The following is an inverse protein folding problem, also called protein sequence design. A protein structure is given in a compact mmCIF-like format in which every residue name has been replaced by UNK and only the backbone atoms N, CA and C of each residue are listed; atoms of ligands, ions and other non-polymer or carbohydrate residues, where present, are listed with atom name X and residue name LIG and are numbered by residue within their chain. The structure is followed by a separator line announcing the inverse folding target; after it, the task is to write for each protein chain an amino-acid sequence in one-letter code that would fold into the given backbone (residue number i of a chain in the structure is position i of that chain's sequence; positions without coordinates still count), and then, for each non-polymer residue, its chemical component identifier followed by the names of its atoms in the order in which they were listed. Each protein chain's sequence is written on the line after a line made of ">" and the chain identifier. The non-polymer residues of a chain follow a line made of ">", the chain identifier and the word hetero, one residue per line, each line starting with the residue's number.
data_IF_776212543124
#
_entry.id   IF_776212543124
#
_cell.length_a   1.000
_cell.length_b   1.000
_cell.length_c   1.000
_cell.angle_alpha   90.00
_cell.angle_beta   90.00
_cell.angle_gamma   90.00
#
_symmetry.space_group_name_H-M   'P 1'
#
loop_
_entity.id
_entity.type
_entity.pdbx_description
1 polymer ?
#
# COMPACT_ATOMS: atom_id res chain seq x y z
N UNK A 1 -43.64 3.35 87.84
CA UNK A 1 -43.16 2.55 88.10
C UNK A 1 -44.44 1.97 87.34
N UNK A 2 -43.72 1.68 85.83
CA UNK A 2 -44.48 0.75 84.91
C UNK A 2 -43.54 0.05 84.43
N UNK A 3 -43.91 -1.10 84.98
CA UNK A 3 -43.14 -2.38 84.72
C UNK A 3 -42.98 -2.80 83.08
N UNK A 4 -41.72 -2.89 82.82
CA UNK A 4 -40.99 -2.86 81.11
C UNK A 4 -41.37 -4.94 81.56
N UNK A 5 -42.74 -5.29 80.90
CA UNK A 5 -42.85 -6.52 80.48
C UNK A 5 -41.70 -7.48 79.87
N UNK A 6 -41.35 -8.70 79.78
CA UNK A 6 -40.30 -9.19 79.24
C UNK A 6 -39.97 -9.34 78.20
N UNK A 7 -39.10 -8.59 77.41
CA UNK A 7 -39.28 -9.14 75.65
C UNK A 7 -39.24 -10.31 75.34
N UNK A 8 -40.30 -11.20 74.70
CA UNK A 8 -40.56 -12.37 74.67
C UNK A 8 -38.83 -12.75 73.81
N UNK A 9 -38.54 -13.68 74.17
CA UNK A 9 -37.26 -14.21 73.18
C UNK A 9 -37.77 -14.91 71.72
N UNK A 10 -38.10 -14.73 70.83
CA UNK A 10 -38.46 -15.86 69.71
C UNK A 10 -37.72 -16.47 69.66
N UNK A 11 -38.51 -18.21 69.83
CA UNK A 11 -38.37 -19.66 70.14
C UNK A 11 -36.79 -19.72 69.04
N UNK A 12 -35.88 -20.10 69.83
CA UNK A 12 -34.51 -20.63 69.05
C UNK A 12 -34.74 -21.03 67.31
N UNK A 13 -35.81 -22.19 67.77
CA UNK A 13 -36.39 -23.00 66.69
C UNK A 13 -36.73 -22.38 65.45
N UNK A 14 -37.89 -21.40 65.87
CA UNK A 14 -38.25 -20.43 64.76
C UNK A 14 -37.35 -19.87 63.95
N UNK A 15 -36.39 -19.12 64.61
CA UNK A 15 -35.26 -18.38 64.27
C UNK A 15 -34.44 -19.20 63.38
N UNK A 16 -33.89 -20.57 63.65
CA UNK A 16 -33.12 -21.25 63.29
C UNK A 16 -33.95 -21.50 61.40
N UNK A 17 -34.92 -22.02 61.74
CA UNK A 17 -35.97 -22.40 60.47
C UNK A 17 -35.88 -21.36 59.66
N UNK A 18 -35.88 -20.04 60.11
CA UNK A 18 -36.27 -18.72 59.48
C UNK A 18 -35.15 -18.42 58.50
N UNK A 19 -33.89 -18.76 59.03
CA UNK A 19 -32.51 -18.45 58.61
C UNK A 19 -32.09 -19.89 57.59
N UNK A 20 -32.14 -20.99 58.21
CA UNK A 20 -32.14 -21.80 57.47
C UNK A 20 -33.20 -21.81 55.67
N UNK A 21 -34.10 -21.34 55.81
CA UNK A 21 -34.90 -20.79 54.67
C UNK A 21 -34.00 -20.08 53.73
N UNK A 22 -33.71 -18.84 54.09
CA UNK A 22 -33.11 -17.48 53.56
C UNK A 22 -31.85 -18.24 53.09
N UNK A 23 -30.59 -19.02 53.71
CA UNK A 23 -29.66 -19.69 53.06
C UNK A 23 -30.11 -20.71 51.81
N UNK A 24 -31.41 -20.98 51.49
CA UNK A 24 -31.75 -21.92 50.57
C UNK A 24 -31.68 -20.86 49.18
N UNK A 25 -32.37 -20.15 49.33
CA UNK A 25 -33.22 -18.74 48.61
C UNK A 25 -31.50 -18.25 48.20
N UNK A 26 -30.79 -18.00 49.02
CA UNK A 26 -29.79 -17.27 48.86
C UNK A 26 -28.76 -17.97 48.13
N UNK A 27 -28.23 -19.13 48.62
CA UNK A 27 -27.33 -20.23 47.72
C UNK A 27 -28.44 -20.42 46.56
N UNK A 28 -29.37 -20.90 46.55
CA UNK A 28 -30.15 -20.66 45.08
C UNK A 28 -29.87 -19.73 43.82
N UNK A 29 -30.05 -18.39 44.27
CA UNK A 29 -29.93 -17.48 43.42
C UNK A 29 -28.24 -17.22 43.36
N UNK A 30 -27.33 -17.29 44.21
CA UNK A 30 -25.94 -17.55 43.75
C UNK A 30 -25.67 -18.69 42.53
N UNK A 31 -25.98 -19.77 43.15
CA UNK A 31 -26.03 -20.67 42.36
C UNK A 31 -26.67 -20.42 40.44
N UNK A 32 -27.46 -19.74 40.70
CA UNK A 32 -27.57 -19.18 39.15
C UNK A 32 -27.23 -17.97 38.52
N UNK A 33 -26.86 -17.39 39.57
CA UNK A 33 -25.93 -16.33 38.80
C UNK A 33 -24.65 -16.92 38.51
N UNK A 34 -24.02 -17.88 39.38
CA UNK A 34 -22.89 -18.06 39.01
C UNK A 34 -23.06 -19.59 37.54
N UNK A 35 -24.14 -19.57 37.39
CA UNK A 35 -24.17 -20.41 35.96
C UNK A 35 -24.32 -19.12 34.98
N UNK A 36 -24.81 -17.97 35.10
CA UNK A 36 -24.73 -16.88 34.03
C UNK A 36 -23.88 -16.26 34.16
N UNK A 37 -22.99 -16.14 34.85
CA UNK A 37 -21.30 -16.10 34.81
C UNK A 37 -20.78 -16.91 34.15
N UNK A 38 -20.88 -17.91 34.11
CA UNK A 38 -20.27 -19.55 33.74
C UNK A 38 -20.24 -19.05 31.93
N UNK A 39 -22.07 -18.89 31.53
CA UNK A 39 -21.92 -18.43 30.38
C UNK A 39 -21.12 -17.12 29.43
N UNK A 40 -21.28 -16.18 30.37
CA UNK A 40 -20.26 -14.74 30.33
C UNK A 40 -19.05 -15.22 29.94
N UNK A 41 -18.79 -15.90 30.82
CA UNK A 41 -16.59 -16.49 30.54
C UNK A 41 -16.61 -17.15 29.44
N UNK A 42 -17.65 -18.08 29.18
CA UNK A 42 -17.49 -18.73 28.08
C UNK A 42 -17.44 -17.70 26.36
N UNK A 43 -18.22 -16.91 26.35
CA UNK A 43 -18.60 -15.90 25.74
C UNK A 43 -17.26 -15.02 25.10
N UNK A 44 -16.69 -14.91 26.25
CA UNK A 44 -15.64 -13.91 26.51
C UNK A 44 -13.97 -14.86 25.89
N UNK A 45 -14.11 -15.77 26.13
CA UNK A 45 -12.87 -16.83 25.37
C UNK A 45 -13.33 -17.20 24.04
N UNK A 46 -14.78 -16.95 23.40
CA UNK A 46 -14.89 -17.17 21.78
C UNK A 46 -14.81 -15.66 21.48
N UNK A 47 -14.95 -14.63 22.06
CA UNK A 47 -14.51 -13.64 21.94
C UNK A 47 -12.53 -12.90 21.48
N UNK A 48 -12.24 -13.89 22.59
CA UNK A 48 -10.87 -13.48 22.65
C UNK A 48 -9.98 -14.10 21.20
N UNK A 49 -10.90 -15.71 21.22
CA UNK A 49 -10.72 -16.65 20.09
C UNK A 49 -10.04 -15.84 18.40
N UNK A 50 -12.06 -15.07 18.41
CA UNK A 50 -11.87 -14.31 17.21
C UNK A 50 -11.05 -13.19 17.30
N UNK A 51 -10.65 -12.55 18.14
CA UNK A 51 -9.62 -11.32 18.48
C UNK A 51 -8.04 -12.01 17.55
N UNK A 52 -7.91 -12.91 18.47
CA UNK A 52 -6.25 -13.55 18.12
C UNK A 52 -6.19 -13.96 16.92
N UNK A 53 -7.70 -14.86 16.12
CA UNK A 53 -7.51 -14.34 14.46
C UNK A 53 -7.68 -13.46 13.65
N UNK A 54 -8.13 -11.93 14.21
CA UNK A 54 -7.84 -11.28 13.80
C UNK A 54 -6.63 -10.18 13.66
N UNK A 55 -5.51 -10.93 14.74
CA UNK A 55 -4.25 -10.61 14.77
C UNK A 55 -3.49 -11.18 14.14
N UNK A 56 -3.40 -12.60 13.79
CA UNK A 56 -2.65 -13.25 13.34
C UNK A 56 -2.78 -13.14 11.39
N UNK A 57 -4.14 -12.66 11.25
CA UNK A 57 -4.60 -12.72 9.92
C UNK A 57 -4.03 -10.89 9.69
N UNK A 58 -3.87 -9.47 10.30
CA UNK A 58 -3.88 -8.48 9.84
C UNK A 58 -1.33 -8.57 10.19
N UNK A 59 -1.16 -9.60 10.67
CA UNK A 59 0.26 -10.21 10.68
C UNK A 59 0.59 -10.49 9.49
N UNK A 60 -0.17 -11.44 8.68
CA UNK A 60 -0.31 -12.00 7.28
C UNK A 60 -0.03 -10.87 6.73
N UNK A 61 -1.24 -10.01 6.44
CA UNK A 61 -1.57 -8.68 5.77
C UNK A 61 -0.48 -7.83 5.75
N UNK A 62 0.11 -7.38 6.93
CA UNK A 62 1.54 -6.69 7.04
C UNK A 62 2.81 -7.17 6.45
N UNK A 63 2.64 -8.66 6.31
CA UNK A 63 4.40 -9.49 5.70
C UNK A 63 4.32 -9.43 4.15
N UNK A 64 2.58 -9.52 3.76
CA UNK A 64 2.44 -9.42 2.33
C UNK A 64 2.62 -7.93 2.04
N UNK A 65 2.56 -7.18 2.03
CA UNK A 65 2.35 -5.66 2.12
C UNK A 65 4.10 -5.36 1.90
N UNK A 66 4.71 -6.31 3.16
CA UNK A 66 6.08 -5.05 3.40
C UNK A 66 6.61 -5.77 2.32
N UNK A 67 6.28 -7.23 1.76
CA UNK A 67 6.87 -8.12 0.72
C UNK A 67 6.89 -6.97 -0.84
N UNK A 68 5.25 -6.84 -1.35
CA UNK A 68 5.31 -6.62 -2.02
C UNK A 68 5.68 -5.01 -2.27
N UNK A 69 5.96 -3.70 -1.11
CA UNK A 69 6.99 -2.53 -1.18
C UNK A 69 8.06 -2.99 -1.47
N UNK A 70 8.87 -4.62 -1.35
CA UNK A 70 10.11 -4.41 -1.41
C UNK A 70 10.51 -4.76 -2.77
N UNK A 71 9.71 -5.89 -3.71
CA UNK A 71 9.20 -6.22 -5.05
C UNK A 71 9.19 -4.70 -5.96
N UNK A 72 8.23 -3.43 -5.25
CA UNK A 72 8.02 -2.34 -6.16
C UNK A 72 9.50 -1.97 -5.89
N UNK A 73 10.22 -1.31 -4.95
CA UNK A 73 11.51 -0.62 -4.50
C UNK A 73 12.40 -1.54 -6.02
N UNK A 74 12.68 -2.81 -5.88
CA UNK A 74 13.05 -3.29 -6.54
C UNK A 74 13.20 -2.98 -8.61
N UNK A 75 11.76 -3.01 -8.92
CA UNK A 75 11.40 -2.68 -9.60
C UNK A 75 11.71 -1.12 -10.06
N UNK A 76 11.76 -0.28 -9.15
CA UNK A 76 11.53 1.37 -9.39
C UNK A 76 13.04 1.30 -9.12
N UNK A 77 13.95 0.82 -8.77
CA UNK A 77 15.20 0.90 -8.76
C UNK A 77 15.96 0.90 -10.29
N UNK A 78 15.12 -0.09 -11.09
CA UNK A 78 15.51 -0.82 -12.23
C UNK A 78 14.95 0.52 -13.24
N UNK A 79 13.82 1.12 -12.82
CA UNK A 79 13.05 2.30 -13.86
C UNK A 79 14.09 3.77 -13.77
N UNK A 80 14.56 3.82 -12.83
CA UNK A 80 15.59 4.54 -12.49
C UNK A 80 17.23 4.30 -12.89
N UNK A 81 17.62 2.94 -13.18
CA UNK A 81 18.73 3.34 -14.03
C UNK A 81 18.43 3.08 -15.60
N UNK A 82 16.86 2.52 -16.03
CA UNK A 82 16.94 3.10 -17.43
C UNK A 82 16.52 4.43 -17.53
N UNK A 83 16.07 5.09 -16.83
CA UNK A 83 15.99 6.70 -16.85
C UNK A 83 17.33 7.10 -17.20
N UNK A 84 17.96 7.65 -15.98
CA UNK A 84 20.25 7.44 -16.05
C UNK A 84 20.37 6.93 -17.35
N UNK A 85 20.13 5.91 -17.97
CA UNK A 85 21.09 5.68 -18.76
C UNK A 85 20.07 6.31 -20.44
N UNK A 86 19.03 5.95 -20.65
CA UNK A 86 18.14 6.98 -21.54
C UNK A 86 18.53 8.26 -21.65
N UNK A 87 18.39 9.02 -20.78
CA UNK A 87 18.39 10.40 -20.77
C UNK A 87 20.03 11.05 -21.48
N UNK A 88 21.15 10.34 -21.49
CA UNK A 88 22.34 10.90 -21.81
C UNK A 88 21.96 10.33 -23.66
N UNK A 89 21.40 9.25 -23.78
CA UNK A 89 21.55 8.70 -25.33
C UNK A 89 19.84 9.48 -26.23
N UNK A 90 18.93 10.03 -25.45
CA UNK A 90 18.36 10.93 -25.88
C UNK A 90 18.96 12.33 -26.39
N UNK A 91 19.64 12.81 -25.39
CA UNK A 91 20.84 14.40 -25.65
C UNK A 91 21.55 13.99 -26.80
N UNK A 92 22.19 12.92 -26.80
CA UNK A 92 23.33 12.73 -27.70
C UNK A 92 22.89 13.01 -29.28
N UNK A 93 21.41 11.96 -29.38
CA UNK A 93 20.67 11.75 -30.31
C UNK A 93 20.53 13.50 -31.08
N UNK A 94 19.62 14.30 -30.06
CA UNK A 94 19.48 15.72 -30.25
C UNK A 94 20.57 16.02 -30.90
N UNK A 95 22.04 16.04 -29.90
CA UNK A 95 23.15 16.60 -30.97
C UNK A 95 23.50 16.23 -31.76
N UNK A 96 23.15 14.84 -32.31
CA UNK A 96 23.75 14.26 -33.46
C UNK A 96 22.69 14.84 -34.39
N UNK A 97 21.66 15.10 -34.03
CA UNK A 97 20.52 15.14 -35.43
C UNK A 97 20.58 16.77 -35.66
N UNK A 98 20.85 17.60 -34.97
CA UNK A 98 21.76 18.97 -35.33
C UNK A 98 22.60 19.29 -36.41
N UNK A 99 23.78 18.03 -35.53
CA UNK A 99 24.59 17.83 -36.44
C UNK A 99 24.61 17.90 -37.78
N UNK A 100 23.57 16.81 -38.38
CA UNK A 100 22.86 16.79 -39.57
C UNK A 100 22.57 17.96 -40.28
N UNK A 101 21.75 18.66 -39.82
CA UNK A 101 20.88 19.68 -40.40
C UNK A 101 21.86 20.92 -40.44
N UNK A 102 22.89 20.86 -39.77
CA UNK A 102 24.14 22.05 -40.17
C UNK A 102 24.95 21.22 -41.55
N UNK A 103 24.90 20.32 -41.41
CA UNK A 103 25.89 19.58 -42.44
C UNK A 103 24.94 19.94 -44.05
N UNK A 104 23.48 19.35 -43.86
CA UNK A 104 22.73 19.21 -45.37
C UNK A 104 22.33 20.64 -45.26
N UNK A 105 22.41 21.64 -44.27
CA UNK A 105 22.12 23.43 -44.92
C UNK A 105 23.44 23.79 -45.64
N UNK A 106 24.86 23.33 -45.11
CA UNK A 106 25.75 23.83 -45.90
C UNK A 106 26.10 22.99 -47.06
N UNK A 107 25.40 22.32 -47.38
CA UNK A 107 25.46 21.25 -48.56
C UNK A 107 24.43 22.27 -49.80
N UNK A 108 22.90 22.61 -49.25
CA UNK A 108 22.15 23.30 -50.01
C UNK A 108 22.86 24.38 -50.07
N UNK A 109 23.51 25.05 -49.24
CA UNK A 109 24.35 25.98 -50.02
C UNK A 109 25.20 25.92 -50.98
N UNK A 110 26.16 24.80 -50.97
CA UNK A 110 26.86 24.81 -51.79
C UNK A 110 26.02 24.18 -53.23
N UNK A 111 24.56 23.50 -52.99
CA UNK A 111 23.93 23.40 -54.25
C UNK A 111 23.32 24.50 -54.90
N UNK A 112 23.34 25.79 -54.42
CA UNK A 112 22.62 27.04 -54.89
C UNK A 112 23.80 27.99 -55.66
N UNK A 113 25.01 27.69 -54.59
CA UNK A 113 26.53 28.39 -55.48
C UNK A 113 26.35 27.40 -56.76
N UNK A 114 26.64 26.35 -56.71
CA UNK A 114 26.85 25.62 -57.86
C UNK A 114 25.84 26.02 -59.12
N UNK A 115 24.75 25.93 -58.79
CA UNK A 115 23.78 26.85 -59.76
C UNK A 115 23.91 27.71 -60.38
N UNK A 116 24.25 29.07 -59.76
CA UNK A 116 24.72 30.15 -60.06
C UNK A 116 25.92 30.21 -60.89
N UNK A 117 26.99 29.27 -60.61
CA UNK A 117 28.37 29.40 -60.88
C UNK A 117 27.94 28.45 -62.54
N UNK A 118 27.10 27.61 -62.81
CA UNK A 118 26.80 26.73 -64.00
C UNK A 118 26.07 27.48 -64.85
N UNK A 119 25.25 28.74 -64.31
CA UNK A 119 24.49 29.15 -65.05
C UNK A 119 25.30 30.41 -65.63
N UNK A 120 26.31 31.02 -65.07
CA UNK A 120 27.18 32.01 -65.61
C UNK A 120 27.94 31.16 -66.38
N UNK A 121 28.72 30.40 -66.54
CA UNK A 121 29.35 29.56 -67.46
C UNK A 121 27.98 29.20 -68.54
N UNK A 122 27.10 29.19 -68.63
CA UNK A 122 26.25 28.66 -69.84
C UNK A 122 26.10 29.77 -70.45
N UNK A 123 26.02 31.13 -69.61
CA UNK A 123 25.93 32.47 -70.21
C UNK A 123 27.09 32.53 -71.10
N UNK A 124 28.58 32.46 -70.36
CA UNK A 124 29.42 32.68 -71.33
C UNK A 124 30.12 31.88 -72.35
N UNK A 125 29.42 30.40 -72.05
CA UNK A 125 29.69 29.03 -73.43
C UNK A 125 28.75 30.06 -74.60
N UNK A 126 27.40 30.67 -74.17
CA UNK A 126 26.71 31.03 -75.30
C UNK A 126 26.82 32.57 -75.87
N UNK A 127 27.83 32.94 -75.03
CA UNK A 127 29.10 34.36 -75.87
C UNK A 127 30.37 34.03 -76.57
N UNK A 128 30.60 32.92 -76.42
CA UNK A 128 32.02 32.52 -77.09
C UNK A 128 32.11 31.54 -78.23
N UNK A 129 30.20 31.73 -78.62
CA UNK A 129 30.34 30.89 -80.05
C UNK A 129 30.41 29.32 -80.12
N UNK A 130 30.54 28.71 -81.66
CA UNK A 130 30.46 27.60 -82.14
C UNK A 130 31.17 26.89 -81.06
N UNK A 131 32.54 27.58 -80.84
CA UNK A 131 33.70 26.40 -80.13
C UNK A 131 33.77 25.74 -79.13
N UNK A 132 32.68 27.00 -78.08
CA UNK A 132 31.98 26.51 -76.60
C UNK A 132 31.01 25.64 -76.66
N UNK A 133 30.38 24.84 -77.37
CA UNK A 133 29.13 23.98 -77.47
C UNK A 133 29.43 22.98 -76.71
N UNK A 134 30.64 22.22 -76.24
CA UNK A 134 31.20 21.37 -75.42
C UNK A 134 31.02 21.98 -73.94
N UNK A 135 31.49 23.03 -74.12
CA UNK A 135 31.39 24.03 -72.30
C UNK A 135 30.07 24.14 -71.94
N UNK A 136 28.86 24.30 -72.76
CA UNK A 136 27.70 24.91 -72.32
C UNK A 136 26.70 23.80 -72.34
N UNK A 137 27.16 22.12 -72.66
CA UNK A 137 27.19 20.92 -72.13
C UNK A 137 27.10 20.40 -70.80
N UNK A 138 28.51 20.59 -70.21
CA UNK A 138 29.14 20.77 -68.82
C UNK A 138 28.47 21.43 -67.95
N UNK A 139 28.17 22.87 -68.43
CA UNK A 139 27.41 23.93 -67.71
C UNK A 139 25.52 23.89 -67.30
N UNK A 140 25.14 22.71 -68.45
CA UNK A 140 23.88 22.45 -68.37
C UNK A 140 23.51 21.56 -67.41
N UNK A 141 24.79 20.36 -67.71
CA UNK A 141 24.53 19.31 -66.48
C UNK A 141 24.78 19.35 -65.07
N UNK A 142 25.87 20.61 -64.98
CA UNK A 142 26.22 20.85 -63.83
C UNK A 142 24.95 21.54 -62.87
N UNK A 143 24.64 22.82 -63.80
CA UNK A 143 22.88 22.96 -63.60
C UNK A 143 21.89 22.08 -62.80
N UNK A 144 21.70 20.97 -63.42
CA UNK A 144 20.91 19.73 -63.51
C UNK A 144 21.09 18.96 -61.78
N UNK A 145 22.69 18.74 -61.80
CA UNK A 145 23.04 18.14 -60.82
C UNK A 145 22.97 18.42 -59.21
N UNK A 146 23.20 20.52 -59.63
CA UNK A 146 22.95 21.49 -58.62
C UNK A 146 21.60 21.46 -58.03
N UNK A 147 20.55 21.21 -59.02
CA UNK A 147 19.20 21.53 -58.75
C UNK A 147 18.87 20.02 -57.91
N UNK A 148 19.22 18.44 -58.58
CA UNK A 148 19.39 17.28 -57.41
C UNK A 148 19.54 17.67 -56.35
N UNK A 149 20.74 17.89 -56.38
CA UNK A 149 21.33 17.88 -54.77
C UNK A 149 20.37 18.74 -53.63
N UNK A 150 19.97 19.95 -54.58
CA UNK A 150 19.10 20.84 -53.36
C UNK A 150 17.90 19.81 -53.16
N UNK A 151 17.30 19.17 -54.16
CA UNK A 151 16.10 18.49 -53.70
C UNK A 151 16.20 17.54 -52.73
N UNK A 152 17.41 16.65 -52.96
CA UNK A 152 17.93 15.79 -51.66
C UNK A 152 18.44 16.48 -50.33
N UNK A 153 18.87 17.69 -50.49
CA UNK A 153 19.23 18.41 -49.49
C UNK A 153 17.66 18.85 -48.03
N UNK A 154 16.43 18.89 -49.47
CA UNK A 154 15.23 19.70 -48.89
C UNK A 154 14.53 18.28 -48.24
N UNK A 155 14.84 17.25 -49.11
CA UNK A 155 14.28 16.13 -48.20
C UNK A 155 14.84 15.67 -47.14
N UNK A 156 16.02 15.55 -46.94
CA UNK A 156 16.49 15.47 -45.81
C UNK A 156 16.26 16.22 -44.08
N UNK A 157 16.18 17.73 -45.17
CA UNK A 157 15.60 18.57 -44.04
C UNK A 157 14.04 18.08 -43.25
N UNK A 158 13.59 17.99 -44.02
CA UNK A 158 12.00 17.43 -43.83
C UNK A 158 12.29 16.10 -42.74
N UNK A 159 12.82 14.90 -43.24
CA UNK A 159 13.44 13.84 -42.34
C UNK A 159 13.89 14.05 -40.85
N UNK A 160 14.79 15.15 -41.15
CA UNK A 160 15.34 15.35 -39.92
C UNK A 160 14.82 16.21 -39.02
N UNK A 161 13.57 17.00 -39.73
CA UNK A 161 12.91 17.52 -38.89
C UNK A 161 11.78 16.77 -37.54
N UNK A 162 10.93 15.63 -38.80
CA UNK A 162 10.49 14.71 -37.85
C UNK A 162 11.40 14.59 -36.53
N UNK A 163 12.18 13.75 -37.17
CA UNK A 163 13.53 12.79 -35.85
C UNK A 163 13.38 14.62 -35.05
N UNK A 164 13.59 15.25 -34.83
CA UNK A 164 13.62 16.09 -34.18
C UNK A 164 12.37 16.36 -33.21
N UNK A 165 11.50 16.29 -33.87
CA UNK A 165 10.46 16.40 -33.00
C UNK A 165 9.80 15.05 -32.56
N UNK A 166 10.33 14.15 -32.88
CA UNK A 166 10.61 12.71 -32.12
C UNK A 166 11.09 12.64 -30.69
N UNK A 167 12.76 13.29 -30.95
CA UNK A 167 13.64 13.53 -29.96
C UNK A 167 12.95 14.05 -28.85
N UNK A 168 12.10 15.20 -29.54
CA UNK A 168 11.68 16.23 -28.55
C UNK A 168 10.38 15.13 -27.39
N UNK A 169 9.88 15.11 -28.08
CA UNK A 169 8.97 13.57 -27.78
C UNK A 169 9.24 12.61 -26.51
N UNK A 170 10.28 11.89 -26.67
CA UNK A 170 11.27 11.02 -25.89
C UNK A 170 11.86 11.64 -24.73
N UNK A 171 12.02 13.27 -25.04
CA UNK A 171 12.61 13.83 -23.54
C UNK A 171 11.82 14.06 -22.73
N UNK A 172 10.83 14.56 -23.42
CA UNK A 172 9.42 14.38 -22.49
C UNK A 172 9.19 13.66 -21.93
N UNK A 173 8.67 12.81 -22.35
CA UNK A 173 8.59 11.44 -21.47
C UNK A 173 9.81 10.88 -20.73
N UNK A 174 10.71 11.16 -20.70
CA UNK A 174 11.63 10.55 -20.22
C UNK A 174 11.68 11.22 -18.95
N UNK A 175 11.34 12.93 -18.62
CA UNK A 175 11.43 13.78 -17.65
C UNK A 175 10.23 13.21 -17.08
N UNK A 176 8.70 13.35 -18.04
CA UNK A 176 7.82 13.06 -17.35
C UNK A 176 7.89 11.69 -16.38
N UNK A 177 8.19 10.42 -16.55
CA UNK A 177 8.39 8.81 -16.25
C UNK A 177 9.58 9.50 -15.17
N UNK A 178 10.71 10.61 -14.90
CA UNK A 178 11.23 10.69 -14.02
C UNK A 178 10.38 10.71 -12.95
N UNK A 179 9.87 12.29 -12.86
CA UNK A 179 8.83 12.50 -11.74
C UNK A 179 7.84 11.31 -11.24
N UNK A 180 7.01 10.82 -12.12
CA UNK A 180 6.46 9.62 -11.56
C UNK A 180 6.96 8.61 -10.72
N UNK A 181 8.16 8.31 -11.24
CA UNK A 181 9.27 7.51 -10.46
C UNK A 181 9.76 7.83 -8.73
N UNK A 182 9.52 9.53 -9.05
CA UNK A 182 9.13 10.18 -7.61
C UNK A 182 8.63 10.29 -6.74
N UNK A 183 7.19 10.08 -7.25
CA UNK A 183 5.87 10.12 -6.67
C UNK A 183 5.82 8.56 -5.92
N UNK A 184 6.05 8.10 -7.22
CA UNK A 184 6.09 6.10 -6.44
C UNK A 184 7.13 5.93 -5.27
N UNK A 185 8.29 6.72 -5.24
CA UNK A 185 8.61 6.54 -4.08
C UNK A 185 8.47 6.76 -2.80
N UNK A 186 8.14 8.05 -2.47
CA UNK A 186 6.73 8.57 -1.64
C UNK A 186 5.53 7.74 -0.98
N UNK A 187 5.30 7.49 -1.96
CA UNK A 187 3.99 6.08 -2.17
C UNK A 187 4.21 4.72 -1.52
N UNK A 188 5.60 4.48 -1.43
CA UNK A 188 6.37 3.11 -1.26
C UNK A 188 6.43 3.67 0.44
N UNK A 189 7.41 4.48 0.27
CA UNK A 189 7.68 5.15 2.00
C UNK A 189 6.47 5.03 3.10
N UNK A 190 5.30 5.23 2.60
CA UNK A 190 3.57 5.76 3.44
C UNK A 190 3.92 4.12 3.43
N UNK A 191 3.38 3.11 2.11
CA UNK A 191 2.86 1.46 2.25
C UNK A 191 4.34 0.92 3.39
N UNK A 192 5.24 1.68 3.63
CA UNK A 192 5.98 0.65 4.36
C UNK A 192 5.67 1.03 6.38
N UNK A 193 5.20 2.21 6.18
CA UNK A 193 5.18 2.72 7.56
C UNK A 193 3.98 2.27 7.77
N UNK A 194 2.79 2.29 6.38
CA UNK A 194 1.85 1.26 7.22
C UNK A 194 1.61 -0.06 7.33
N UNK A 195 2.57 -0.80 6.55
CA UNK A 195 3.01 -1.68 6.83
C UNK A 195 3.40 -2.62 8.53
N UNK A 196 4.16 -1.39 8.85
CA UNK A 196 4.90 -1.35 10.13
C UNK A 196 3.95 -1.08 11.19
N UNK A 197 3.32 -0.27 11.18
CA UNK A 197 1.97 0.19 11.99
C UNK A 197 0.77 -0.81 12.21
N UNK A 198 0.31 -1.35 11.01
CA UNK A 198 -0.56 -3.23 11.21
C UNK A 198 0.15 -4.03 12.18
N UNK A 199 1.54 -4.33 11.86
CA UNK A 199 2.37 -5.49 12.52
C UNK A 199 2.65 -4.87 14.07
N UNK A 200 2.67 -3.41 14.10
CA UNK A 200 2.37 -3.35 15.52
C UNK A 200 1.33 -3.59 15.98
N UNK A 201 0.28 -2.92 15.51
CA UNK A 201 -1.37 -3.54 16.02
C UNK A 201 -1.66 -4.71 16.08
N UNK A 202 -1.19 -5.70 15.40
CA UNK A 202 -1.21 -6.94 15.79
C UNK A 202 -1.01 -7.31 16.48
N UNK A 203 0.62 -7.07 17.21
CA UNK A 203 1.28 -7.27 18.42
C UNK A 203 0.59 -7.01 19.47
N UNK A 204 -0.07 -5.66 19.23
CA UNK A 204 -0.72 -5.55 20.43
C UNK A 204 -2.11 -6.14 20.74
N UNK A 205 -2.61 -6.82 19.78
CA UNK A 205 -4.01 -7.18 19.62
C UNK A 205 -3.11 -9.19 20.36
N UNK A 206 -2.63 -9.22 20.18
CA UNK A 206 -1.75 -10.72 20.78
C UNK A 206 -1.96 -10.67 22.06
N UNK A 207 -1.19 -9.69 22.37
CA UNK A 207 -0.79 -9.38 23.69
C UNK A 207 -1.88 -9.23 24.57
N UNK A 208 -2.49 -8.08 23.92
CA UNK A 208 -4.18 -8.01 25.03
C UNK A 208 -5.12 -9.50 24.82
N UNK A 209 -5.55 -10.36 23.99
CA UNK A 209 -5.66 -11.30 23.32
C UNK A 209 -5.07 -12.37 24.52
N UNK A 210 -3.74 -12.81 25.01
CA UNK A 210 -3.07 -13.34 25.56
C UNK A 210 -3.30 -13.13 27.67
N UNK A 211 -3.48 -12.03 27.42
CA UNK A 211 -3.68 -11.47 28.91
C UNK A 211 -5.40 -11.94 29.49
N UNK A 212 -6.15 -11.46 27.84
CA UNK A 212 -7.49 -11.45 28.09
C UNK A 212 -7.72 -12.80 28.76
N UNK A 213 -7.53 -14.04 27.82
CA UNK A 213 -7.78 -15.38 28.13
C UNK A 213 -6.73 -15.87 29.56
N UNK A 214 -6.14 -15.25 30.18
CA UNK A 214 -5.69 -15.26 31.36
C UNK A 214 -6.37 -15.00 32.43
N UNK A 215 -7.45 -13.72 31.98
CA UNK A 215 -8.46 -13.51 32.99
C UNK A 215 -9.55 -13.86 33.10
N UNK A 216 -10.16 -14.35 31.93
CA UNK A 216 -10.79 -15.32 31.75
C UNK A 216 -11.23 -16.91 32.32
N UNK A 217 -9.85 -17.38 32.05
CA UNK A 217 -9.43 -18.88 32.75
C UNK A 217 -9.44 -18.38 34.41
N UNK A 218 -9.07 -17.22 34.90
CA UNK A 218 -9.07 -16.82 36.44
C UNK A 218 -10.14 -16.70 36.99
N UNK A 219 -11.53 -16.00 36.02
CA UNK A 219 -12.88 -15.94 36.50
C UNK A 219 -13.52 -17.17 36.43
N UNK A 220 -13.48 -17.86 35.66
CA UNK A 220 -13.52 -19.21 35.60
C UNK A 220 -13.75 -19.90 36.62
N UNK A 221 -12.35 -20.03 37.30
CA UNK A 221 -12.06 -20.84 38.41
C UNK A 221 -12.75 -20.18 39.21
N UNK A 222 -12.94 -19.14 39.96
CA UNK A 222 -13.78 -18.12 40.88
C UNK A 222 -15.19 -18.63 40.48
N UNK A 223 -15.78 -18.27 39.75
CA UNK A 223 -17.33 -18.98 39.52
C UNK A 223 -17.69 -20.29 40.19
N UNK A 224 -16.86 -20.92 38.99
CA UNK A 224 -16.49 -22.18 39.87
C UNK A 224 -16.55 -22.79 41.27
N UNK A 225 -15.50 -22.19 41.67
CA UNK A 225 -15.60 -22.03 43.53
C UNK A 225 -16.78 -21.55 43.90
N UNK A 226 -17.77 -20.31 43.60
CA UNK A 226 -18.74 -19.81 44.11
C UNK A 226 -19.96 -20.59 44.04
N UNK A 227 -20.18 -20.96 42.89
CA UNK A 227 -21.35 -22.29 42.94
C UNK A 227 -20.74 -23.17 43.40
N UNK A 228 -19.86 -24.24 43.68
CA UNK A 228 -19.91 -25.11 44.26
C UNK A 228 -19.90 -24.55 45.99
N UNK A 229 -19.63 -23.39 46.06
CA UNK A 229 -19.80 -22.85 47.87
C UNK A 229 -21.44 -22.96 48.29
N UNK A 230 -21.92 -22.02 46.91
CA UNK A 230 -23.13 -22.16 47.05
C UNK A 230 -24.04 -23.36 47.05
N UNK A 231 -24.36 -24.14 46.46
CA UNK A 231 -24.43 -25.57 46.56
C UNK A 231 -24.25 -26.41 48.09
N UNK A 232 -22.86 -26.69 48.41
CA UNK A 232 -22.70 -26.63 49.41
C UNK A 232 -23.22 -25.60 50.86
N UNK A 233 -24.00 -24.76 50.74
CA UNK A 233 -24.56 -23.93 51.58
C UNK A 233 -26.12 -24.64 51.67
N UNK A 234 -26.68 -24.79 50.57
CA UNK A 234 -28.07 -25.10 50.23
C UNK A 234 -27.92 -26.49 51.01
N UNK A 235 -26.91 -27.42 50.81
CA UNK A 235 -27.44 -28.77 51.25
C UNK A 235 -27.20 -29.10 52.96
N UNK A 236 -26.14 -27.81 53.06
CA UNK A 236 -26.12 -27.11 54.77
C UNK A 236 -27.40 -27.02 55.41
N UNK A 237 -27.91 -25.55 55.09
CA UNK A 237 -29.27 -25.30 55.47
C UNK A 237 -30.27 -26.27 55.08
N UNK A 238 -30.29 -27.31 54.02
CA UNK A 238 -31.38 -28.16 54.03
C UNK A 238 -30.99 -29.42 55.26
N UNK A 239 -30.00 -29.81 55.92
CA UNK A 239 -29.70 -30.56 56.77
C UNK A 239 -30.22 -29.64 58.24
N UNK A 240 -29.68 -28.36 58.34
CA UNK A 240 -30.53 -27.27 59.69
C UNK A 240 -32.12 -27.92 59.70
N UNK A 241 -32.60 -27.53 58.77
CA UNK A 241 -34.16 -27.71 58.19
C UNK A 241 -34.43 -29.29 59.07
N UNK A 242 -33.87 -30.08 58.56
CA UNK A 242 -34.31 -31.61 58.97
C UNK A 242 -33.83 -31.74 60.13
N UNK A 243 -32.44 -31.43 60.34
CA UNK A 243 -32.40 -31.74 62.19
C UNK A 243 -33.80 -31.05 63.57
N UNK A 244 -34.01 -29.81 62.43
CA UNK A 244 -35.30 -29.22 63.47
C UNK A 244 -36.72 -30.65 63.62
N UNK A 245 -36.84 -30.81 62.43
CA UNK A 245 -37.57 -31.81 62.51
C UNK A 245 -37.99 -33.42 63.31
N UNK A 246 -36.24 -33.91 63.63
CA UNK A 246 -35.85 -34.57 64.82
C UNK A 246 -36.24 -34.02 66.24
N UNK A 247 -36.25 -33.07 66.30
CA UNK A 247 -36.17 -32.36 67.70
C UNK A 247 -37.16 -31.85 68.13
N UNK A 248 -38.68 -31.82 67.38
CA UNK A 248 -39.74 -31.76 67.83
C UNK A 248 -40.33 -33.23 67.97
#
# INVERSE_FOLDING_TARGET
>A
MTAMGPLAEPDLAVQLGGIAARLIDIAGCVASEAETATMIVRGMTDQANRVASLAAGLETAAALMEAAVRQQADALALARTALATNKPVIDALEQSITGVASINAAIGGIARESRVLSLNARIEAARAGPESSAFAVVASEMSTLAIRTKDATDEIAARSSGIVHDVSAASQMVTSHGALVLEQDELLTASLEHAVGQRQTAMDLATITTETVATVDQAAAAIGRVGANAVAVKVLARQLTRLKKRDQ
#
